data_IF_304313989306
#
_entry.id   IF_304313989306
#
_cell.length_a   1.000
_cell.length_b   1.000
_cell.length_c   1.000
_cell.angle_alpha   90.00
_cell.angle_beta   90.00
_cell.angle_gamma   90.00
#
_symmetry.space_group_name_H-M   'P 1'
#
loop_
_entity.id
_entity.type
_entity.pdbx_description
1 polymer ?
#
# COMPACT_ATOMS: atom_id res chain seq x y z
N UNK A 1 -24.12 12.62 6.93
CA UNK A 1 -23.68 11.05 6.23
C UNK A 1 -24.10 10.16 5.41
N UNK A 2 -22.83 10.53 3.93
CA UNK A 2 -22.81 10.15 3.27
C UNK A 2 -22.59 8.65 2.76
N UNK A 3 -23.80 8.13 2.83
CA UNK A 3 -23.65 6.69 3.16
C UNK A 3 -24.97 6.13 1.36
N UNK A 4 -25.05 7.37 0.62
CA UNK A 4 -26.14 7.12 -0.57
C UNK A 4 -26.19 7.68 -1.52
N UNK A 5 -25.82 7.56 -2.72
CA UNK A 5 -26.12 7.90 -4.69
C UNK A 5 -26.89 9.09 -4.44
N UNK A 6 -27.84 9.76 -3.38
CA UNK A 6 -28.30 11.02 -3.05
C UNK A 6 -27.83 12.16 -2.86
N UNK A 7 -26.76 12.06 -2.58
CA UNK A 7 -26.29 13.21 -2.66
C UNK A 7 -25.15 13.59 -4.00
N UNK A 8 -25.24 14.56 -4.88
CA UNK A 8 -24.23 14.43 -5.77
C UNK A 8 -22.83 14.76 -5.30
N UNK A 9 -22.63 15.87 -4.59
CA UNK A 9 -21.54 16.18 -4.15
C UNK A 9 -21.05 16.00 -2.38
N UNK A 10 -20.42 15.21 -1.80
CA UNK A 10 -20.32 15.43 -0.65
C UNK A 10 -18.94 14.89 -0.02
N UNK A 11 -18.93 16.24 0.80
CA UNK A 11 -17.48 16.52 1.73
C UNK A 11 -17.22 15.45 2.98
N UNK A 12 -16.58 14.73 3.98
CA UNK A 12 -16.95 14.24 5.10
C UNK A 12 -15.03 14.54 5.72
N UNK A 13 -15.03 15.14 6.65
CA UNK A 13 -13.49 15.66 7.42
C UNK A 13 -13.46 14.38 8.83
N UNK A 14 -12.53 14.08 8.66
CA UNK A 14 -12.17 13.25 9.98
C UNK A 14 -11.13 14.15 10.36
N UNK A 15 -10.89 14.44 11.77
CA UNK A 15 -10.27 14.91 12.81
C UNK A 15 -9.77 14.04 13.75
N UNK A 16 -8.65 13.70 14.13
CA UNK A 16 -7.99 13.26 15.03
C UNK A 16 -7.03 14.25 15.62
N UNK A 17 -5.72 13.61 16.93
CA UNK A 17 -4.88 14.33 17.20
C UNK A 17 -4.17 14.99 15.78
N UNK A 18 -3.04 15.92 15.87
CA UNK A 18 -2.48 15.93 14.63
C UNK A 18 -0.97 15.07 14.86
N UNK A 19 -0.71 14.89 13.78
CA UNK A 19 0.20 13.44 13.25
C UNK A 19 -0.10 12.26 14.09
N UNK A 20 -1.58 12.13 14.69
CA UNK A 20 -1.87 10.48 14.30
C UNK A 20 -2.00 9.43 12.97
N UNK A 21 -1.89 8.63 13.05
CA UNK A 21 -1.95 8.11 11.48
C UNK A 21 -3.05 7.36 11.85
N UNK A 22 -4.15 7.85 10.82
CA UNK A 22 -5.43 7.10 10.56
C UNK A 22 -5.04 6.20 9.29
N UNK A 23 -5.81 5.04 9.45
CA UNK A 23 -5.86 4.02 8.20
C UNK A 23 -7.63 3.77 8.24
N UNK A 24 -7.79 3.83 6.87
CA UNK A 24 -9.13 3.77 6.28
C UNK A 24 -9.06 2.76 5.70
N UNK A 25 -9.90 1.80 5.70
CA UNK A 25 -10.49 0.65 5.13
C UNK A 25 -11.86 0.73 4.49
N UNK A 26 -11.77 0.16 2.93
CA UNK A 26 -12.73 0.17 2.43
C UNK A 26 -13.65 -0.80 2.54
N UNK A 27 -14.44 -1.14 3.42
CA UNK A 27 -15.61 -2.98 3.65
C UNK A 27 -16.50 -2.78 2.85
N UNK A 28 -16.78 -1.77 2.18
CA UNK A 28 -17.99 -2.03 0.72
C UNK A 28 -17.53 -0.96 -0.16
N UNK A 29 -17.41 -1.01 -1.66
CA UNK A 29 -17.17 0.00 -2.49
C UNK A 29 -17.66 -0.44 -4.12
N UNK A 30 -18.82 0.38 -4.21
CA UNK A 30 -19.51 -0.16 -5.04
C UNK A 30 -20.61 1.57 -5.64
N UNK A 31 -19.64 1.94 -6.85
CA UNK A 31 -20.46 2.97 -7.28
C UNK A 31 -20.06 3.33 -8.77
N UNK A 32 -20.47 4.03 -9.81
CA UNK A 32 -20.48 4.12 -10.97
C UNK A 32 -19.12 4.38 -11.60
N UNK A 33 -18.77 3.44 -12.51
CA UNK A 33 -17.38 3.47 -12.86
C UNK A 33 -17.27 4.41 -14.51
N UNK A 34 -15.89 5.31 -14.17
CA UNK A 34 -15.88 6.44 -14.17
C UNK A 34 -16.77 7.54 -14.43
N UNK A 35 -17.92 7.55 -13.63
CA UNK A 35 -18.83 8.89 -13.02
C UNK A 35 -18.58 8.99 -11.63
N UNK A 36 -18.45 8.27 -11.17
CA UNK A 36 -18.91 8.54 -9.39
C UNK A 36 -17.06 8.54 -9.08
N UNK A 37 -16.65 9.21 -8.07
CA UNK A 37 -15.27 9.17 -7.74
C UNK A 37 -15.44 9.46 -6.26
N UNK A 38 -14.68 8.87 -5.74
CA UNK A 38 -14.14 9.08 -4.29
C UNK A 38 -12.86 9.40 -4.22
N UNK A 39 -12.60 10.55 -3.58
CA UNK A 39 -11.23 11.44 -3.20
C UNK A 39 -10.88 10.94 -1.80
N UNK A 40 -9.48 10.88 -1.61
CA UNK A 40 -9.13 10.89 -0.17
C UNK A 40 -7.80 11.75 0.11
N UNK A 41 -7.48 12.37 0.85
CA UNK A 41 -6.79 13.87 1.16
C UNK A 41 -6.16 13.47 2.17
N UNK A 42 -4.96 13.93 2.75
CA UNK A 42 -4.09 13.92 4.11
C UNK A 42 -4.45 15.13 4.29
N UNK A 43 -5.60 15.32 5.10
CA UNK A 43 -5.32 16.52 5.53
C UNK A 43 -6.69 17.31 6.07
N UNK A 44 -7.23 18.70 6.09
CA UNK A 44 -8.84 18.95 6.27
C UNK A 44 -9.44 19.94 5.12
N UNK A 45 -8.33 19.93 3.54
CA UNK A 45 -9.22 20.80 2.95
C UNK A 45 -8.50 19.61 0.99
N UNK A 46 -9.61 19.80 0.29
CA UNK A 46 -9.34 19.45 -1.20
C UNK A 46 -7.56 19.92 -1.42
N UNK A 47 -7.07 20.84 -0.82
CA UNK A 47 -5.55 21.63 -1.22
C UNK A 47 -4.82 20.82 -0.90
N UNK A 48 -4.88 19.59 -0.17
CA UNK A 48 -4.04 19.27 0.83
C UNK A 48 -3.42 18.14 -0.06
N UNK A 49 -2.83 16.67 0.34
CA UNK A 49 -2.49 16.19 -1.15
C UNK A 49 -3.71 14.74 -0.57
N UNK A 50 -3.74 14.70 -2.70
CA UNK A 50 -4.41 13.35 -2.35
C UNK A 50 -3.60 11.93 -2.33
N UNK A 51 -3.85 11.13 -1.31
CA UNK A 51 -3.49 9.68 -1.06
C UNK A 51 -4.30 9.01 -2.10
N UNK A 52 -5.78 8.92 -2.57
CA UNK A 52 -6.39 7.44 -3.49
C UNK A 52 -7.51 8.45 -4.08
N UNK A 53 -7.73 7.70 -5.13
CA UNK A 53 -9.13 7.84 -5.71
C UNK A 53 -9.36 6.97 -6.38
N UNK A 54 -10.88 6.79 -5.91
CA UNK A 54 -11.67 5.43 -6.03
C UNK A 54 -12.78 5.60 -7.45
N UNK A 55 -12.81 4.48 -8.11
CA UNK A 55 -14.11 4.64 -8.91
C UNK A 55 -14.50 3.27 -8.92
N UNK A 56 -15.75 3.17 -9.44
CA UNK A 56 -16.35 1.34 -9.43
C UNK A 56 -16.90 0.74 -8.72
N UNK A 57 -16.16 -0.74 -8.95
CA UNK A 57 -16.68 -1.99 -8.39
C UNK A 57 -15.02 -2.20 -7.17
N UNK A 58 -15.00 -2.20 -6.09
CA UNK A 58 -14.01 -2.34 -5.27
C UNK A 58 -15.11 -4.23 -4.35
N UNK A 59 -14.83 -5.15 -5.28
CA UNK A 59 -15.67 -6.76 -4.72
C UNK A 59 -13.92 -7.24 -4.56
N UNK A 60 -13.81 -7.57 -2.98
CA UNK A 60 -12.77 -9.04 -3.01
C UNK A 60 -13.30 -10.07 -4.10
N UNK A 61 -12.42 -10.20 -5.66
CA UNK A 61 -12.38 -11.01 -6.39
C UNK A 61 -12.84 -12.51 -6.55
N UNK A 62 -12.51 -12.59 -5.06
CA UNK A 62 -12.71 -13.93 -4.62
C UNK A 62 -13.31 -13.73 -2.83
N UNK A 63 -14.27 -14.60 -2.70
CA UNK A 63 -14.72 -15.29 -1.30
C UNK A 63 -13.47 -16.13 -0.45
N UNK A 64 -12.19 -14.83 -0.33
CA UNK A 64 -11.15 -15.32 0.15
C UNK A 64 -10.58 -13.71 0.70
N UNK A 65 -9.57 -14.68 2.00
CA UNK A 65 -9.07 -13.61 2.86
C UNK A 65 -8.51 -12.36 2.16
N UNK A 66 -9.06 -11.52 0.91
CA UNK A 66 -8.07 -10.74 0.01
C UNK A 66 -8.51 -9.43 0.78
N UNK A 67 -7.00 -8.58 1.41
CA UNK A 67 -7.20 -7.60 2.10
C UNK A 67 -7.47 -6.63 0.97
N UNK A 68 -8.99 -5.75 1.34
CA UNK A 68 -9.57 -4.24 0.76
C UNK A 68 -8.64 -3.29 0.99
N UNK A 69 -8.12 -2.57 0.02
CA UNK A 69 -7.29 -1.48 0.16
C UNK A 69 -7.45 -0.94 1.30
N UNK A 70 -6.55 -0.41 1.93
CA UNK A 70 -6.22 0.94 3.10
C UNK A 70 -5.49 1.72 2.64
N UNK A 71 -6.34 2.67 2.77
CA UNK A 71 -5.46 4.22 2.71
C UNK A 71 -5.03 5.03 4.06
N UNK A 72 -4.00 5.38 4.31
CA UNK A 72 -3.42 5.65 5.21
C UNK A 72 -2.91 7.25 5.16
N UNK A 73 -3.21 8.15 5.75
CA UNK A 73 -3.16 9.55 6.23
C UNK A 73 -2.21 9.58 7.34
N UNK A 74 -1.33 10.61 7.11
CA UNK A 74 -0.39 11.07 8.29
C UNK A 74 -0.42 11.91 9.10
N UNK A 75 -1.21 12.88 8.79
CA UNK A 75 -1.10 14.18 9.01
C UNK A 75 -2.47 14.57 10.58
N UNK A 76 -2.74 13.16 10.47
CA UNK A 76 -3.88 14.01 11.67
C UNK A 76 -5.55 13.81 11.45
N UNK A 77 -5.22 14.08 10.27
CA UNK A 77 -6.93 14.60 9.44
C UNK A 77 -7.04 13.84 7.68
N UNK A 78 -8.11 13.45 7.74
CA UNK A 78 -8.32 12.75 6.50
C UNK A 78 -9.62 13.54 5.99
N UNK A 79 -10.07 14.02 4.86
CA UNK A 79 -10.65 14.60 3.91
C UNK A 79 -11.31 13.60 2.77
N UNK A 80 -12.29 12.92 2.56
CA UNK A 80 -13.28 12.16 1.98
C UNK A 80 -14.22 13.37 0.90
N UNK A 81 -13.62 13.07 -0.32
CA UNK A 81 -15.10 13.99 -1.14
C UNK A 81 -15.34 13.28 -2.03
N UNK A 82 -16.32 12.65 -1.98
CA UNK A 82 -17.57 11.92 -3.09
C UNK A 82 -18.29 12.40 -4.12
N UNK A 83 -17.90 12.71 -5.10
CA UNK A 83 -18.80 13.15 -6.46
C UNK A 83 -19.47 11.84 -7.18
N UNK A 84 -20.91 12.21 -7.59
CA UNK A 84 -21.31 11.31 -8.49
C UNK A 84 -22.64 12.20 -9.22
N UNK A 85 -22.76 12.03 -10.38
CA UNK A 85 -24.26 12.30 -11.08
C UNK A 85 -24.93 12.11 -10.84
N UNK A 86 -26.43 12.04 -11.86
CA UNK A 86 -27.51 12.05 -11.72
C UNK A 86 -28.07 10.28 -11.86
N UNK A 87 -27.26 9.77 -12.49
CA UNK A 87 -27.40 8.13 -13.67
C UNK A 87 -27.33 7.19 -12.55
N UNK A 88 -27.22 5.94 -12.81
CA UNK A 88 -26.69 4.57 -12.74
C UNK A 88 -26.25 4.72 -10.99
N UNK A 89 -27.46 4.74 -10.11
CA UNK A 89 -27.10 4.49 -8.62
C UNK A 89 -27.20 3.02 -8.60
N UNK A 90 -25.65 2.68 -7.87
CA UNK A 90 -25.52 1.24 -7.12
C UNK A 90 -25.69 1.88 -5.50
N UNK A 91 -24.63 1.06 -4.96
CA UNK A 91 -24.92 0.46 -3.86
C UNK A 91 -24.12 1.48 -2.28
N UNK A 92 -23.06 2.58 -3.63
CA UNK A 92 -22.41 3.31 -2.74
C UNK A 92 -21.15 2.71 -1.74
N UNK A 93 -20.47 3.19 -1.18
CA UNK A 93 -19.49 2.59 -0.45
C UNK A 93 -19.44 2.62 1.31
N UNK A 94 -18.85 1.70 1.97
CA UNK A 94 -18.99 1.58 3.17
C UNK A 94 -17.57 1.81 3.69
N UNK A 95 -17.31 2.50 4.62
CA UNK A 95 -15.61 3.20 5.10
C UNK A 95 -15.32 3.13 6.92
N UNK A 96 -14.70 2.22 7.61
CA UNK A 96 -14.22 2.34 8.39
C UNK A 96 -12.79 2.93 8.87
N UNK A 97 -12.20 3.27 9.84
CA UNK A 97 -11.49 4.18 10.38
C UNK A 97 -10.13 3.99 11.53
N UNK A 98 -9.45 3.03 11.87
CA UNK A 98 -8.78 3.13 12.87
C UNK A 98 -8.27 3.94 13.34
N UNK A 99 -7.69 4.85 14.26
CA UNK A 99 -6.49 6.09 14.34
C UNK A 99 -4.88 5.16 15.75
N UNK A 100 -3.77 5.37 14.97
CA UNK A 100 -2.80 4.90 15.51
C UNK A 100 -2.81 3.02 16.15
N UNK A 101 -3.49 2.32 14.80
CA UNK A 101 -3.21 0.77 14.48
C UNK A 101 -1.64 0.52 13.89
N UNK A 102 -1.32 -0.44 13.93
CA UNK A 102 0.05 -1.16 13.51
C UNK A 102 -1.00 -1.77 12.21
N UNK A 103 -0.37 -1.86 10.84
CA UNK A 103 -0.54 -2.54 9.82
C UNK A 103 -0.92 -4.07 10.26
N UNK A 104 -2.57 -5.01 9.70
CA UNK A 104 -2.42 -6.05 10.31
C UNK A 104 -1.72 -6.46 11.46
N UNK A 105 -1.73 -5.81 12.55
CA UNK A 105 -1.41 -6.11 13.57
C UNK A 105 -0.28 -6.81 13.56
N UNK A 106 0.45 -6.33 13.24
CA UNK A 106 1.96 -6.74 12.61
C UNK A 106 2.07 -8.16 12.32
N UNK A 107 1.52 -8.91 11.52
CA UNK A 107 0.78 -10.26 11.15
C UNK A 107 1.31 -11.13 12.70
N UNK A 108 1.15 -10.97 13.65
CA UNK A 108 1.17 -11.69 14.58
C UNK A 108 2.76 -12.23 15.02
N UNK A 109 3.86 -11.19 14.37
CA UNK A 109 4.91 -11.63 14.16
C UNK A 109 6.17 -10.27 14.87
N UNK A 110 5.17 -9.75 15.95
CA UNK A 110 6.07 -8.83 16.14
C UNK A 110 5.17 -8.10 17.25
N UNK A 111 5.53 -6.83 17.67
CA UNK A 111 4.50 -6.00 18.63
C UNK A 111 4.39 -4.31 17.96
N UNK A 112 3.15 -4.39 18.49
CA UNK A 112 3.13 -2.82 17.85
C UNK A 112 3.40 -1.61 18.86
N UNK A 113 4.01 -0.60 18.72
CA UNK A 113 4.96 0.02 19.09
C UNK A 113 4.65 1.68 18.96
N UNK A 114 4.57 2.87 19.93
CA UNK A 114 4.45 3.95 19.56
C UNK A 114 5.53 4.77 19.62
N UNK A 115 6.21 5.00 18.67
CA UNK A 115 7.57 5.92 18.34
C UNK A 115 7.63 7.55 19.33
N UNK A 116 8.85 7.54 19.98
CA UNK A 116 8.68 8.20 21.40
C UNK A 116 8.65 9.71 20.55
N UNK A 117 9.21 9.99 19.46
CA UNK A 117 9.61 11.17 18.95
C UNK A 117 8.11 11.74 18.51
N UNK A 118 7.46 10.74 16.93
CA UNK A 118 6.27 11.07 16.08
C UNK A 118 5.09 11.04 16.80
N UNK A 119 5.11 9.95 18.13
CA UNK A 119 3.72 9.60 18.35
C UNK A 119 2.98 8.65 17.34
N UNK A 120 3.76 8.78 16.44
CA UNK A 120 3.27 6.94 15.15
C UNK A 120 3.31 5.68 15.73
N UNK A 121 2.95 5.03 15.44
CA UNK A 121 2.81 3.89 15.51
C UNK A 121 3.43 3.20 14.55
N UNK A 122 4.44 2.03 15.30
CA UNK A 122 5.26 0.96 13.96
C UNK A 122 5.41 -0.42 15.01
N UNK A 123 5.85 -1.39 14.02
CA UNK A 123 6.23 -2.53 14.11
C UNK A 123 7.25 -2.67 14.41
N UNK A 124 7.62 -3.36 16.15
CA UNK A 124 8.92 -4.10 16.01
C UNK A 124 8.66 -5.45 15.74
N UNK A 125 9.36 -5.77 14.98
CA UNK A 125 9.28 -7.20 14.21
C UNK A 125 10.08 -8.09 15.09
N UNK A 126 9.51 -9.55 15.21
CA UNK A 126 10.29 -10.81 15.59
C UNK A 126 11.89 -10.79 14.56
N UNK A 127 12.53 -11.56 15.62
CA UNK A 127 13.84 -11.47 14.70
C UNK A 127 14.62 -12.00 13.23
N UNK A 128 13.29 -12.51 12.92
CA UNK A 128 13.39 -12.87 11.23
C UNK A 128 12.48 -12.41 10.54
N UNK A 129 11.65 -11.46 10.72
CA UNK A 129 10.38 -10.53 10.08
C UNK A 129 10.93 -9.43 10.10
N UNK A 130 10.66 -8.49 8.40
CA UNK A 130 10.80 -7.30 8.34
C UNK A 130 9.63 -6.57 7.79
N UNK A 131 9.19 -5.45 6.98
CA UNK A 131 8.75 -4.96 6.84
C UNK A 131 7.28 -4.14 7.94
N UNK A 132 6.82 -3.20 7.37
CA UNK A 132 5.62 -1.84 8.15
C UNK A 132 4.68 -3.13 8.80
N UNK A 133 4.29 -4.15 8.60
CA UNK A 133 3.33 -5.24 9.19
C UNK A 133 4.16 -6.54 9.75
N UNK A 134 5.82 -6.90 9.85
CA UNK A 134 6.50 -7.89 10.13
C UNK A 134 5.80 -8.87 9.23
N UNK A 135 5.72 -8.44 8.07
CA UNK A 135 5.04 -9.86 7.26
C UNK A 135 5.94 -10.13 6.26
N UNK A 136 7.78 -9.72 6.03
CA UNK A 136 8.17 -9.72 5.40
C UNK A 136 9.84 -10.88 5.97
N UNK A 137 10.12 -12.15 5.47
CA UNK A 137 10.92 -12.88 5.89
C UNK A 137 12.26 -11.87 5.62
N UNK A 138 13.18 -12.25 6.99
CA UNK A 138 14.50 -11.43 6.32
C UNK A 138 15.33 -12.20 5.52
N UNK A 139 15.47 -13.41 5.52
CA UNK A 139 15.95 -14.11 4.50
C UNK A 139 15.11 -15.00 3.62
N UNK A 140 14.73 -15.29 2.48
CA UNK A 140 13.28 -16.35 2.71
C UNK A 140 14.52 -17.61 2.39
N UNK A 141 13.99 -18.53 2.82
CA UNK A 141 14.94 -20.04 2.79
C UNK A 141 15.96 -19.70 2.94
N UNK A 142 16.49 -19.32 4.05
CA UNK A 142 17.91 -18.79 4.35
C UNK A 142 18.95 -18.57 3.15
N UNK A 143 18.21 -17.55 1.95
CA UNK A 143 18.78 -18.01 0.60
C UNK A 143 19.65 -19.11 0.15
N UNK A 144 19.42 -19.84 0.40
CA UNK A 144 19.49 -21.16 -0.28
C UNK A 144 20.98 -21.75 0.43
N UNK A 145 21.08 -21.63 1.54
CA UNK A 145 22.91 -21.75 1.86
C UNK A 145 22.68 -23.08 2.61
N UNK A 146 23.91 -23.85 2.17
CA UNK A 146 25.38 -22.99 1.35
C UNK A 146 25.22 -22.82 0.19
N UNK A 147 24.10 -23.61 -0.54
CA UNK A 147 24.99 -23.79 -1.87
C UNK A 147 24.18 -22.55 -2.81
N UNK A 148 23.79 -21.75 -2.79
CA UNK A 148 22.81 -20.74 -3.59
C UNK A 148 23.31 -19.00 -3.12
N UNK A 149 23.48 -19.31 -1.96
CA UNK A 149 23.38 -17.96 -1.14
C UNK A 149 23.66 -17.50 0.38
N UNK A 150 23.93 -16.34 1.22
CA UNK A 150 23.80 -16.38 2.54
C UNK A 150 22.99 -14.92 2.50
N UNK A 151 22.71 -15.21 3.85
CA UNK A 151 21.64 -14.23 4.45
C UNK A 151 22.81 -13.02 5.40
N UNK A 152 22.64 -11.81 4.91
CA UNK A 152 23.59 -10.37 5.15
C UNK A 152 22.44 -10.04 6.67
N UNK A 153 23.51 -10.43 7.73
CA UNK A 153 22.55 -9.62 8.83
C UNK A 153 22.89 -8.08 8.91
N UNK A 154 23.33 -7.51 8.60
CA UNK A 154 23.85 -6.38 8.50
C UNK A 154 22.22 -5.39 7.69
N UNK A 155 22.17 -5.05 6.62
CA UNK A 155 21.19 -5.62 5.62
C UNK A 155 19.96 -5.83 5.31
N UNK A 156 19.78 -7.65 6.38
CA UNK A 156 18.40 -7.98 6.38
C UNK A 156 18.16 -8.62 4.64
N UNK A 157 19.25 -8.85 3.83
CA UNK A 157 18.81 -9.25 2.70
C UNK A 157 19.54 -10.57 2.02
N UNK A 158 19.16 -11.14 1.50
CA UNK A 158 19.99 -12.25 0.64
C UNK A 158 20.94 -11.82 -0.17
N UNK A 159 22.28 -12.68 0.00
CA UNK A 159 23.30 -12.29 -1.24
C UNK A 159 23.25 -13.69 -1.76
N UNK A 160 23.30 -13.44 -3.12
CA UNK A 160 23.15 -14.67 -4.12
C UNK A 160 24.39 -14.78 -4.29
N UNK A 161 24.72 -16.47 -4.77
CA UNK A 161 26.18 -16.51 -5.28
C UNK A 161 26.09 -16.81 -6.54
N UNK A 162 27.11 -16.93 -7.95
CA UNK A 162 27.13 -16.70 -8.90
C UNK A 162 25.89 -17.60 -9.51
N UNK A 163 25.18 -17.01 -10.81
CA UNK A 163 24.40 -18.20 -11.50
C UNK A 163 23.08 -18.76 -10.31
N UNK A 164 22.86 -17.56 -9.38
CA UNK A 164 21.63 -17.72 -8.34
C UNK A 164 21.17 -16.11 -8.35
N UNK A 165 19.43 -15.83 -8.38
CA UNK A 165 19.14 -14.97 -8.40
C UNK A 165 17.73 -15.36 -7.93
N UNK A 166 17.15 -13.94 -7.23
CA UNK A 166 15.66 -13.78 -6.42
C UNK A 166 16.10 -13.50 -5.05
N UNK A 167 14.82 -13.37 -4.62
CA UNK A 167 14.68 -13.15 -3.19
C UNK A 167 15.33 -13.81 -2.02
N UNK A 168 15.16 -15.21 -2.38
CA UNK A 168 15.98 -15.86 -1.64
C UNK A 168 16.36 -16.91 -2.00
N UNK A 169 17.60 -16.24 -3.24
CA UNK A 169 18.49 -17.17 -4.49
C UNK A 169 18.21 -18.52 -4.88
N UNK A 170 16.81 -18.66 -5.05
CA UNK A 170 15.94 -19.87 -5.99
C UNK A 170 15.87 -20.00 -6.90
N UNK A 171 16.68 -18.92 -8.07
CA UNK A 171 16.18 -18.92 -9.27
C UNK A 171 17.65 -19.13 -10.01
N UNK A 172 17.74 -19.52 -11.11
CA UNK A 172 18.86 -19.89 -11.72
C UNK A 172 19.11 -18.58 -12.74
N UNK A 173 20.61 -18.31 -13.19
CA UNK A 173 21.33 -17.39 -13.78
C UNK A 173 21.28 -18.56 -15.37
N UNK A 174 20.50 -18.04 -16.52
CA UNK A 174 19.31 -17.63 -16.56
C UNK A 174 18.58 -18.40 -15.91
N UNK A 175 17.41 -17.31 -15.59
CA UNK A 175 16.14 -18.29 -15.09
C UNK A 175 15.39 -18.55 -16.18
N UNK A 176 14.80 -19.80 -15.37
CA UNK A 176 14.29 -21.19 -15.61
C UNK A 176 12.65 -20.79 -15.52
N UNK A 177 12.32 -19.79 -14.03
CA UNK A 177 10.81 -19.52 -13.94
C UNK A 177 10.59 -18.00 -14.05
N UNK A 178 9.75 -17.63 -13.86
CA UNK A 178 9.30 -16.06 -13.34
C UNK A 178 9.35 -16.40 -11.74
N UNK A 179 10.25 -14.96 -11.34
CA UNK A 179 10.30 -14.88 -9.75
C UNK A 179 10.17 -13.50 -9.66
N UNK A 180 9.84 -12.57 -8.45
CA UNK A 180 9.47 -11.57 -7.94
C UNK A 180 10.30 -10.70 -6.89
N UNK A 181 10.69 -9.63 -7.26
CA UNK A 181 11.46 -9.41 -6.31
C UNK A 181 11.37 -7.66 -5.89
N UNK A 182 11.26 -7.63 -4.78
CA UNK A 182 10.75 -6.61 -3.87
C UNK A 182 12.16 -5.40 -3.86
N UNK A 183 11.90 -4.61 -4.33
CA UNK A 183 12.89 -3.34 -4.25
C UNK A 183 12.60 -2.59 -3.02
N UNK A 184 13.38 -2.81 -2.45
CA UNK A 184 13.60 -2.51 -1.01
C UNK A 184 14.73 -1.15 -1.58
N UNK A 185 13.85 0.02 -1.84
CA UNK A 185 14.64 1.48 -1.81
C UNK A 185 15.38 2.29 -0.85
N UNK A 186 16.08 1.73 0.10
CA UNK A 186 16.74 2.71 1.32
C UNK A 186 16.80 4.27 0.84
N UNK A 187 16.31 4.81 -0.69
CA UNK A 187 15.69 6.28 -0.59
C UNK A 187 14.63 6.24 -1.35
N UNK A 188 14.13 7.29 -1.78
CA UNK A 188 12.49 7.71 -2.81
C UNK A 188 12.81 6.89 -4.07
N UNK A 189 12.57 5.87 -4.22
CA UNK A 189 12.55 4.91 -6.22
C UNK A 189 12.52 6.21 -6.74
N UNK A 190 12.99 5.74 -7.98
CA UNK A 190 12.65 6.41 -8.80
C UNK A 190 11.70 6.65 -9.41
N UNK A 191 11.04 7.44 -9.75
CA UNK A 191 9.82 7.43 -10.69
C UNK A 191 9.73 6.64 -11.61
N UNK A 192 8.16 5.92 -11.77
CA UNK A 192 8.27 5.47 -13.06
C UNK A 192 6.76 5.80 -13.96
N UNK A 193 6.57 6.09 -14.81
CA UNK A 193 5.78 6.41 -15.65
C UNK A 193 5.17 5.11 -16.74
N UNK A 194 4.13 5.75 -17.41
CA UNK A 194 3.62 4.80 -18.52
C UNK A 194 3.66 3.19 -18.25
N UNK A 195 3.50 2.44 -17.04
CA UNK A 195 3.31 1.40 -16.16
C UNK A 195 1.68 1.22 -16.70
N UNK A 196 1.56 -0.74 -16.76
CA UNK A 196 0.25 -0.72 -16.31
C UNK A 196 0.25 -1.96 -14.84
N UNK A 197 -0.69 -1.71 -14.26
CA UNK A 197 -0.83 -2.12 -13.39
C UNK A 197 -2.30 -3.61 -13.03
N UNK A 198 -2.27 -4.39 -13.00
CA UNK A 198 -2.79 -5.06 -13.09
C UNK A 198 -2.94 -5.64 -11.64
N UNK A 199 -3.87 -6.19 -11.08
CA UNK A 199 -4.37 -6.69 -10.02
C UNK A 199 -4.83 -8.49 -9.95
N UNK A 200 -3.81 -8.98 -9.75
CA UNK A 200 -4.69 -10.77 -9.37
C UNK A 200 -4.00 -11.49 -8.67
N UNK A 201 -4.74 -12.03 -8.11
CA UNK A 201 -4.54 -13.16 -6.94
C UNK A 201 -4.37 -12.25 -5.52
N UNK A 202 -4.61 -10.80 -5.29
CA UNK A 202 -4.24 -10.13 -4.22
C UNK A 202 -2.73 -9.37 -4.23
N UNK A 203 -2.13 -9.70 -5.20
CA UNK A 203 -0.76 -8.62 -6.19
C UNK A 203 -1.28 -8.03 -6.88
N UNK A 204 -0.55 -6.75 -6.45
CA UNK A 204 -1.02 -5.47 -7.55
C UNK A 204 0.61 -5.71 -8.49
N UNK A 205 0.34 -6.03 -9.59
CA UNK A 205 1.59 -6.10 -10.84
C UNK A 205 1.86 -4.91 -11.26
N UNK A 206 3.19 -4.80 -11.03
CA UNK A 206 3.21 -3.19 -11.86
C UNK A 206 4.17 -3.77 -13.53
N UNK A 207 3.77 -3.38 -14.52
CA UNK A 207 3.77 -4.39 -15.70
C UNK A 207 4.63 -2.80 -16.89
N UNK A 208 6.42 -3.19 -17.58
CA UNK A 208 6.62 -1.42 -18.15
C UNK A 208 6.77 -0.55 -17.41
N UNK A 209 6.83 0.45 -18.32
CA UNK A 209 7.04 2.11 -17.51
C UNK A 209 8.35 2.26 -17.92
N UNK A 210 8.64 3.27 -17.82
CA UNK A 210 10.00 3.97 -17.96
C UNK A 210 10.18 4.93 -16.30
N UNK A 211 11.52 4.22 -16.36
CA UNK A 211 11.85 4.58 -15.14
C UNK A 211 13.26 6.07 -15.18
N UNK A 212 12.82 7.23 -14.90
CA UNK A 212 13.23 8.65 -14.95
C UNK A 212 14.56 8.63 -14.16
N UNK A 213 15.32 9.05 -14.53
CA UNK A 213 16.83 9.12 -14.09
C UNK A 213 17.45 10.47 -13.65
N UNK A 214 16.44 11.04 -13.12
CA UNK A 214 16.79 12.49 -13.20
C UNK A 214 16.07 13.36 -12.18
N UNK A 215 17.53 13.95 -10.67
CA UNK A 215 17.44 14.08 -9.51
C UNK A 215 16.70 15.29 -9.91
N UNK A 216 15.69 16.11 -10.48
CA UNK A 216 15.05 17.70 -10.41
C UNK A 216 13.97 16.79 -10.53
N UNK A 217 13.00 16.28 -9.26
CA UNK A 217 11.46 16.02 -9.45
C UNK A 217 10.66 17.51 -9.13
N UNK A 218 10.31 18.22 -9.86
CA UNK A 218 9.33 18.91 -9.52
C UNK A 218 8.15 18.16 -10.21
N UNK A 219 7.25 17.18 -9.32
CA UNK A 219 6.07 16.35 -9.76
C UNK A 219 4.84 17.61 -10.12
N UNK A 220 5.00 17.67 -11.41
CA UNK A 220 3.61 18.13 -11.64
C UNK A 220 2.62 16.98 -11.67
N UNK A 221 1.54 16.99 -10.40
CA UNK A 221 0.84 16.40 -10.43
C UNK A 221 0.01 17.11 -11.14
N UNK A 222 -0.65 15.70 -12.52
CA UNK A 222 -1.84 15.99 -13.17
C UNK A 222 -3.47 15.49 -12.61
#
# INVERSE_FOLDING_TARGET
MCFSNQRPNCILSLSCRPNSILRLRLDHFATECSWDHLYVYDGDSIYTPLLAAFSGLIVPERYGNETVPEVVSQSGYALLHFFSDAAYNLTGFNISYRVNTCPNNCSGRGECRVGNLTGAVYCDCESNWKGEACDVPYCLSDCGWPDRGHCLQDTKTCRCQPGWQGPGCSVSVPANSSFWQREEYPEPGLARASHKAVVDQGIMWVIGGYVFNSSDYQMITA
#
